data_IF_964986782044
#
_entry.id   IF_964986782044
#
_cell.length_a   1.000
_cell.length_b   1.000
_cell.length_c   1.000
_cell.angle_alpha   90.00
_cell.angle_beta   90.00
_cell.angle_gamma   90.00
#
_symmetry.space_group_name_H-M   'P 1'
#
loop_
_entity.id
_entity.type
_entity.pdbx_description
1 polymer ?
#
# COMPACT_ATOMS: atom_id res chain seq x y z
N UNK A 1 -18.17 48.59 -39.50
CA UNK A 1 -16.71 48.71 -40.49
C UNK A 1 -15.82 48.14 -38.48
N UNK A 2 -15.60 46.79 -38.54
CA UNK A 2 -14.70 46.52 -37.26
C UNK A 2 -13.25 46.72 -37.31
N UNK A 3 -12.89 47.40 -36.40
CA UNK A 3 -11.24 47.52 -35.71
C UNK A 3 -11.12 46.63 -34.77
N UNK A 4 -9.75 46.02 -35.54
CA UNK A 4 -9.66 44.88 -34.58
C UNK A 4 -8.93 45.13 -32.95
N UNK A 5 -8.68 44.09 -31.61
CA UNK A 5 -8.07 44.83 -30.78
C UNK A 5 -6.98 43.56 -30.52
N UNK A 6 -5.67 43.97 -31.22
CA UNK A 6 -5.07 43.46 -30.78
C UNK A 6 -4.56 43.06 -29.17
N UNK A 7 -4.92 41.68 -28.51
CA UNK A 7 -4.33 40.97 -27.42
C UNK A 7 -3.05 40.12 -27.82
N UNK A 8 -2.23 40.29 -27.42
CA UNK A 8 -0.87 39.45 -27.50
C UNK A 8 -0.83 38.76 -26.60
N UNK A 9 -1.65 38.05 -26.10
CA UNK A 9 -0.95 36.79 -24.69
C UNK A 9 -0.59 35.69 -25.18
N UNK A 10 0.46 35.54 -25.12
CA UNK A 10 1.43 34.46 -25.94
C UNK A 10 1.64 33.50 -24.56
N UNK A 11 0.50 32.19 -24.48
CA UNK A 11 0.66 31.24 -23.28
C UNK A 11 2.31 30.69 -23.53
N UNK A 12 2.57 30.63 -22.26
CA UNK A 12 4.03 30.19 -22.17
C UNK A 12 4.49 29.96 -20.84
N UNK A 13 4.12 29.09 -19.86
CA UNK A 13 4.39 28.60 -18.78
C UNK A 13 4.42 27.40 -18.98
N UNK A 14 5.81 26.95 -19.58
CA UNK A 14 6.15 25.72 -19.49
C UNK A 14 7.10 25.34 -18.29
N UNK A 15 6.46 25.08 -17.23
CA UNK A 15 6.99 24.10 -16.29
C UNK A 15 7.55 23.15 -16.59
N UNK A 16 9.03 22.91 -16.65
CA UNK A 16 9.95 21.71 -17.11
C UNK A 16 9.73 21.18 -15.73
N UNK A 17 8.82 20.53 -15.33
CA UNK A 17 9.06 19.10 -14.71
C UNK A 17 9.63 18.10 -14.73
N UNK A 18 11.10 18.19 -14.27
CA UNK A 18 11.67 16.98 -14.64
C UNK A 18 11.95 15.62 -13.51
N UNK A 19 10.64 14.71 -14.08
CA UNK A 19 10.47 13.59 -13.97
C UNK A 19 11.43 12.85 -14.24
N UNK A 20 12.32 12.52 -13.13
CA UNK A 20 13.36 11.68 -13.36
C UNK A 20 12.91 9.91 -13.01
N UNK A 21 11.89 9.80 -13.82
CA UNK A 21 11.39 8.21 -13.83
C UNK A 21 12.66 7.42 -13.61
N UNK A 22 12.94 7.19 -12.44
CA UNK A 22 13.69 5.86 -12.32
C UNK A 22 13.18 4.87 -13.08
N UNK A 23 13.77 4.22 -14.22
CA UNK A 23 13.39 3.15 -15.01
C UNK A 23 13.34 2.07 -14.42
N UNK A 24 12.77 1.43 -13.63
CA UNK A 24 13.04 -0.10 -13.17
C UNK A 24 14.17 -0.39 -14.45
N UNK A 25 15.38 -1.42 -13.89
CA UNK A 25 16.20 -1.48 -15.12
C UNK A 25 15.62 -2.63 -15.79
N UNK A 26 15.03 -2.80 -16.88
CA UNK A 26 14.30 -3.95 -17.43
C UNK A 26 15.78 -4.99 -17.89
N UNK A 27 16.02 -5.88 -16.79
CA UNK A 27 16.90 -7.00 -17.18
C UNK A 27 15.92 -7.90 -18.00
N UNK A 28 17.03 -8.18 -19.26
CA UNK A 28 16.52 -8.97 -20.10
C UNK A 28 16.40 -10.14 -19.72
N UNK A 29 15.46 -11.02 -20.60
CA UNK A 29 15.28 -12.68 -21.23
C UNK A 29 16.55 -13.03 -21.49
N UNK A 30 16.42 -14.45 -21.23
CA UNK A 30 16.50 -15.32 -22.00
C UNK A 30 15.58 -16.27 -22.03
N UNK A 31 14.86 -16.58 -22.96
CA UNK A 31 13.79 -17.39 -23.15
C UNK A 31 14.01 -18.75 -22.90
N UNK A 32 14.05 -19.62 -22.08
CA UNK A 32 13.73 -20.64 -21.96
C UNK A 32 12.72 -21.60 -21.33
N UNK A 33 12.03 -22.16 -22.64
CA UNK A 33 10.75 -22.73 -21.88
C UNK A 33 11.04 -23.70 -20.52
N UNK A 34 10.03 -23.59 -19.23
CA UNK A 34 9.78 -24.23 -17.92
C UNK A 34 8.91 -23.57 -17.39
N UNK A 35 7.67 -24.13 -17.92
CA UNK A 35 6.05 -23.04 -17.44
C UNK A 35 6.15 -23.96 -15.97
N UNK A 36 7.20 -23.60 -15.12
CA UNK A 36 6.93 -23.59 -13.67
C UNK A 36 5.93 -22.74 -13.36
N UNK A 37 4.43 -23.26 -12.87
CA UNK A 37 3.66 -22.33 -12.51
C UNK A 37 3.74 -21.98 -10.78
N UNK A 38 4.68 -20.60 -10.74
CA UNK A 38 4.76 -20.46 -9.44
C UNK A 38 4.28 -19.42 -9.03
N UNK A 39 3.34 -20.00 -8.31
CA UNK A 39 2.46 -18.95 -7.68
C UNK A 39 2.86 -17.36 -7.28
N UNK A 40 2.62 -16.78 -8.46
CA UNK A 40 2.82 -14.98 -7.85
C UNK A 40 2.18 -14.55 -6.96
N UNK A 41 2.31 -15.35 -6.14
CA UNK A 41 1.66 -14.69 -4.89
C UNK A 41 2.68 -13.93 -4.06
N UNK A 42 2.42 -12.52 -4.06
CA UNK A 42 3.96 -11.06 -3.65
C UNK A 42 3.88 -11.25 -2.51
N UNK A 43 5.17 -11.41 -1.93
CA UNK A 43 5.92 -11.24 -0.59
C UNK A 43 5.33 -10.12 0.06
N UNK A 44 4.88 -9.85 1.34
CA UNK A 44 4.41 -8.90 2.04
C UNK A 44 5.51 -8.11 2.22
N UNK A 45 5.44 -6.62 1.80
CA UNK A 45 6.15 -5.48 1.87
C UNK A 45 6.66 -5.29 3.50
N UNK A 46 7.94 -5.05 3.51
CA UNK A 46 8.29 -4.52 4.47
C UNK A 46 8.12 -2.93 4.94
N UNK A 47 7.20 -2.05 5.93
CA UNK A 47 7.39 -0.78 5.94
C UNK A 47 8.41 0.12 5.69
N UNK A 48 8.14 1.37 5.47
CA UNK A 48 9.55 2.16 5.28
C UNK A 48 10.38 2.50 6.30
N UNK A 49 11.53 2.68 6.41
CA UNK A 49 12.53 2.85 7.05
C UNK A 49 11.85 4.28 8.09
N UNK A 50 11.81 3.74 9.70
CA UNK A 50 11.27 5.05 10.16
C UNK A 50 9.78 4.54 11.08
N UNK A 51 9.28 4.01 9.76
CA UNK A 51 7.67 3.76 10.12
C UNK A 51 7.18 3.53 11.62
N UNK A 52 6.12 3.34 12.19
CA UNK A 52 5.66 3.14 13.26
C UNK A 52 4.68 1.73 12.86
N UNK A 53 4.67 1.25 11.27
CA UNK A 53 4.23 0.17 11.41
C UNK A 53 4.93 -1.09 10.98
N UNK A 54 4.68 -2.17 12.31
CA UNK A 54 5.74 -3.67 11.66
C UNK A 54 5.02 -5.07 10.86
N UNK A 55 5.79 -5.35 9.93
CA UNK A 55 5.02 -6.76 9.60
C UNK A 55 5.18 -7.80 10.90
N UNK A 56 4.37 -8.24 11.18
CA UNK A 56 4.52 -9.59 12.19
C UNK A 56 3.80 -10.79 11.56
N UNK A 57 4.47 -11.64 12.21
CA UNK A 57 3.41 -13.19 12.81
C UNK A 57 1.58 -13.52 12.80
N UNK A 58 1.35 -13.57 12.20
CA UNK A 58 0.30 -14.04 12.87
C UNK A 58 -0.37 -14.61 14.32
N UNK A 59 0.84 -15.02 14.57
CA UNK A 59 1.34 -16.23 16.23
C UNK A 59 1.30 -14.95 17.25
N UNK A 60 1.94 -13.69 16.52
CA UNK A 60 2.32 -12.29 17.14
C UNK A 60 1.00 -11.41 17.46
N UNK A 61 -0.45 -11.60 17.12
CA UNK A 61 -1.29 -10.46 17.04
C UNK A 61 -2.28 -10.97 18.50
N UNK A 62 -2.12 -9.99 18.91
CA UNK A 62 -3.18 -10.26 20.47
C UNK A 62 -4.51 -9.43 20.28
N UNK A 63 -5.13 -10.67 19.95
CA UNK A 63 -7.00 -10.01 19.67
C UNK A 63 -7.16 -9.61 20.75
N UNK A 64 -7.14 -9.17 22.28
CA UNK A 64 -7.15 -8.37 23.25
C UNK A 64 -6.58 -7.32 23.53
N UNK A 65 -5.29 -6.65 22.35
CA UNK A 65 -4.92 -5.28 23.40
C UNK A 65 -5.74 -4.13 22.42
N UNK A 66 -5.02 -2.70 22.59
CA UNK A 66 -5.68 -1.79 22.01
C UNK A 66 -4.65 -1.32 21.08
N UNK A 67 -3.84 -2.16 20.06
CA UNK A 67 -2.87 -1.94 19.32
C UNK A 67 -3.46 -2.10 17.87
N UNK A 68 -3.52 -1.42 16.92
CA UNK A 68 -4.35 -1.12 15.89
C UNK A 68 -3.55 -2.32 14.88
N UNK A 69 -4.56 -2.76 13.99
CA UNK A 69 -3.63 -4.00 13.26
C UNK A 69 -4.22 -3.83 11.87
N UNK A 70 -3.70 -3.86 10.93
CA UNK A 70 -3.72 -3.82 9.06
C UNK A 70 -3.58 -5.14 8.09
N UNK A 71 -4.50 -5.89 8.16
CA UNK A 71 -4.17 -7.05 7.12
C UNK A 71 -4.37 -6.91 5.54
N UNK A 72 -3.82 -7.61 5.06
CA UNK A 72 -4.14 -7.77 3.59
C UNK A 72 -4.51 -9.51 2.99
N UNK A 73 -5.37 -9.22 2.68
CA UNK A 73 -6.30 -10.84 2.15
C UNK A 73 -5.98 -10.94 0.69
N UNK A 74 -6.86 -12.18 -0.03
CA UNK A 74 -7.25 -12.17 -1.34
C UNK A 74 -8.83 -12.30 -1.10
N UNK A 75 -10.02 -11.74 -1.62
CA UNK A 75 -11.26 -12.39 -1.37
C UNK A 75 -12.15 -13.58 -2.24
N UNK A 76 -10.80 -14.07 -2.88
CA UNK A 76 -11.03 -15.26 -2.93
C UNK A 76 -11.63 -15.20 -4.31
N UNK A 77 -11.91 -13.83 -4.77
CA UNK A 77 -12.23 -13.58 -6.59
C UNK A 77 -11.26 -12.85 -7.21
N UNK A 78 -10.03 -12.89 -6.97
CA UNK A 78 -8.60 -12.34 -7.66
C UNK A 78 -8.35 -10.67 -6.96
N UNK A 79 -8.79 -10.30 -6.31
CA UNK A 79 -9.00 -8.94 -5.86
C UNK A 79 -8.56 -8.97 -3.86
N UNK A 80 -7.42 -8.20 -3.90
CA UNK A 80 -6.88 -8.07 -3.12
C UNK A 80 -7.74 -7.15 -1.92
N UNK A 81 -8.10 -7.36 -1.05
CA UNK A 81 -9.10 -6.26 -0.22
C UNK A 81 -7.84 -6.11 1.43
N UNK A 82 -8.08 -5.22 2.00
CA UNK A 82 -7.54 -4.46 3.63
C UNK A 82 -8.32 -4.23 4.00
N UNK A 83 -8.16 -5.38 5.54
CA UNK A 83 -8.52 -4.93 7.00
C UNK A 83 -8.01 -4.31 7.82
N UNK A 84 -8.82 -3.37 8.19
CA UNK A 84 -8.54 -2.07 9.12
C UNK A 84 -7.86 -1.08 8.64
N UNK A 85 -7.34 0.02 9.80
CA UNK A 85 -7.07 -0.12 10.87
C UNK A 85 -7.78 -1.14 11.98
N UNK A 86 -8.03 -1.96 12.51
CA UNK A 86 -8.64 -2.50 13.61
C UNK A 86 -7.91 -2.88 14.64
N UNK A 87 -8.50 -2.49 15.88
CA UNK A 87 -7.86 -2.65 17.26
C UNK A 87 -7.90 -4.45 17.48
N UNK A 88 -6.71 -4.40 18.05
CA UNK A 88 -6.63 -6.00 18.59
C UNK A 88 -8.39 -6.84 19.16
N UNK A 89 -8.47 -5.80 20.01
CA UNK A 89 -9.71 -6.46 20.89
C UNK A 89 -11.25 -6.42 19.71
N UNK A 90 -11.03 -5.88 18.90
CA UNK A 90 -11.89 -5.85 17.65
C UNK A 90 -11.73 -6.98 16.47
N UNK A 91 -11.31 -7.58 16.45
CA UNK A 91 -10.28 -8.43 15.41
C UNK A 91 -11.73 -9.42 15.21
N UNK A 92 -12.39 -9.81 16.37
CA UNK A 92 -13.50 -10.66 15.80
C UNK A 92 -14.77 -10.24 15.38
N UNK A 93 -14.57 -8.44 15.01
CA UNK A 93 -15.68 -8.25 14.08
C UNK A 93 -15.98 -8.58 12.23
N UNK A 94 -14.62 -7.97 12.24
CA UNK A 94 -14.13 -9.11 10.70
C UNK A 94 -13.92 -10.89 10.40
N UNK A 95 -14.03 -11.14 11.83
CA UNK A 95 -13.37 -13.21 11.94
C UNK A 95 -12.13 -13.12 11.94
N UNK A 96 -11.67 -13.70 13.48
CA UNK A 96 -10.68 -14.03 13.89
C UNK A 96 -9.74 -14.86 12.72
N UNK A 97 -10.13 -16.06 12.76
CA UNK A 97 -9.72 -17.15 11.79
C UNK A 97 -9.48 -16.41 10.53
N UNK A 98 -10.67 -15.16 9.85
CA UNK A 98 -10.15 -14.86 8.13
C UNK A 98 -8.72 -13.93 8.49
N UNK A 99 -8.87 -12.74 9.92
CA UNK A 99 -7.87 -11.72 9.92
C UNK A 99 -6.49 -13.09 9.96
N UNK A 100 -6.66 -13.58 10.88
CA UNK A 100 -5.03 -14.57 10.94
C UNK A 100 -4.68 -14.99 9.21
N UNK A 101 -5.92 -15.48 8.56
CA UNK A 101 -5.29 -15.61 7.80
C UNK A 101 -4.88 -15.00 6.35
N UNK A 102 -4.99 -13.81 6.88
CA UNK A 102 -4.39 -12.81 5.69
C UNK A 102 -3.04 -13.00 5.46
N UNK A 103 -2.14 -12.58 4.27
CA UNK A 103 -1.03 -12.78 3.82
C UNK A 103 -0.41 -12.08 3.99
N UNK A 104 -0.42 -10.73 4.63
CA UNK A 104 0.32 -9.63 5.49
C UNK A 104 -0.46 -9.18 6.74
N UNK A 105 -0.20 -9.04 7.80
CA UNK A 105 -0.49 -8.36 9.14
C UNK A 105 0.04 -7.47 9.50
N UNK A 106 0.37 -6.29 9.80
CA UNK A 106 1.03 -5.11 10.20
C UNK A 106 0.66 -4.88 11.32
N UNK A 107 1.39 -4.25 12.56
CA UNK A 107 1.11 -3.78 13.62
C UNK A 107 1.63 -2.78 13.78
N UNK A 108 0.73 -1.75 14.33
CA UNK A 108 0.71 -0.08 14.61
C UNK A 108 1.48 0.08 15.96
N UNK A 109 2.81 0.22 16.10
CA UNK A 109 3.24 1.09 17.51
C UNK A 109 3.26 2.47 17.74
N UNK A 110 2.62 3.30 17.26
CA UNK A 110 2.68 4.66 17.04
C UNK A 110 1.58 5.27 17.85
N UNK A 111 1.33 5.95 18.21
CA UNK A 111 0.35 6.84 19.48
C UNK A 111 -0.83 7.05 18.61
N UNK A 112 -1.84 6.79 18.74
CA UNK A 112 -3.22 7.05 18.44
C UNK A 112 -3.21 5.74 17.36
N UNK A 113 -4.80 6.16 16.67
CA UNK A 113 -5.03 5.92 15.82
C UNK A 113 -4.41 6.03 14.13
N UNK A 114 -4.00 5.15 13.83
CA UNK A 114 -2.83 5.13 12.50
C UNK A 114 -4.28 5.49 11.46
N UNK A 115 -3.82 5.98 10.23
CA UNK A 115 -4.47 6.44 8.87
C UNK A 115 -4.19 4.66 8.32
N UNK A 116 -5.16 4.57 7.38
CA UNK A 116 -5.05 3.15 6.59
C UNK A 116 -4.49 2.93 4.97
N UNK A 117 -3.12 2.40 5.22
CA UNK A 117 -2.63 2.47 4.07
C UNK A 117 -3.36 1.70 2.76
N UNK A 118 -2.88 2.18 1.43
CA UNK A 118 -3.51 1.90 0.43
C UNK A 118 -3.06 1.33 -0.08
N UNK A 119 -3.59 0.28 -0.52
CA UNK A 119 -3.12 -1.20 -1.40
C UNK A 119 -3.62 -0.94 -2.94
N UNK A 120 -2.99 -1.49 -3.82
CA UNK A 120 -3.39 -1.60 -4.92
C UNK A 120 -4.41 -2.92 -5.22
N UNK A 121 -5.57 -3.13 -5.12
CA UNK A 121 -6.49 -3.88 -5.38
C UNK A 121 -6.23 -5.29 -6.48
N UNK A 122 -5.40 -5.00 -7.65
CA UNK A 122 -4.99 -5.96 -8.65
C UNK A 122 -3.80 -6.62 -7.64
N UNK A 123 -2.67 -5.97 -6.96
CA UNK A 123 -1.82 -7.20 -6.71
C UNK A 123 -1.46 -7.01 -5.28
N UNK A 124 -2.46 -6.21 -4.68
CA UNK A 124 -2.50 -6.50 -2.58
C UNK A 124 -0.88 -5.26 -2.53
N UNK A 125 -0.12 -4.85 -3.10
CA UNK A 125 0.81 -4.18 -2.81
C UNK A 125 0.47 -3.18 -1.78
N UNK A 126 0.91 -2.49 -1.07
CA UNK A 126 0.68 -1.32 -0.57
C UNK A 126 1.57 0.18 -1.37
N UNK A 127 0.49 0.83 -1.71
CA UNK A 127 0.98 2.05 -2.76
C UNK A 127 1.07 3.39 -1.73
N UNK A 128 0.96 3.36 -0.91
CA UNK A 128 0.85 4.14 0.16
C UNK A 128 1.01 3.71 1.91
N UNK A 129 1.68 4.01 2.53
CA UNK A 129 1.95 3.84 4.19
C UNK A 129 1.45 4.81 4.72
N UNK A 130 0.86 5.85 4.46
CA UNK A 130 -0.05 7.15 5.28
C UNK A 130 0.56 7.13 6.50
N UNK A 131 2.22 7.52 6.50
CA UNK A 131 2.74 7.34 7.82
C UNK A 131 2.62 9.02 8.52
N UNK A 132 1.82 8.69 9.72
CA UNK A 132 1.77 9.96 10.77
C UNK A 132 3.24 9.89 11.33
N UNK A 133 3.69 10.97 10.71
CA UNK A 133 5.14 12.01 11.47
C UNK A 133 4.57 12.78 12.73
N UNK A 134 5.04 11.76 13.97
CA UNK A 134 4.02 12.42 14.62
C UNK A 134 4.37 13.48 15.68
N UNK A 135 3.49 14.32 15.80
CA UNK A 135 3.38 15.77 16.16
C UNK A 135 3.91 15.62 17.71
N UNK A 136 5.34 16.40 17.87
CA UNK A 136 5.77 16.12 18.88
C UNK A 136 5.42 17.15 20.02
#
# INVERSE_FOLDING_TARGET
MKKWINILGTIGLTATITTTLISCEKSEKPNNNKEENKSITPKPQQPPEGSNWKLINYNNVDIYDEKYYFGIGNNGLNDWISYGPIKGKEIWKVGVSFFLSCKAIYRWDGNGEPETPTINENTGEITDWKEQKGTK
#
